data_IF_302512140984
#
_entry.id   IF_302512140984
#
_cell.length_a   1.000
_cell.length_b   1.000
_cell.length_c   1.000
_cell.angle_alpha   90.00
_cell.angle_beta   90.00
_cell.angle_gamma   90.00
#
_symmetry.space_group_name_H-M   'P 1'
#
loop_
_entity.id
_entity.type
_entity.pdbx_description
1 polymer ?
#
# COMPACT_ATOMS: atom_id res chain seq x y z
N UNK A 1 7.19 15.43 -9.74
CA UNK A 1 7.04 14.35 -9.25
C UNK A 1 6.62 13.50 -9.61
N UNK A 2 6.91 11.95 -9.50
CA UNK A 2 6.51 10.43 -9.68
C UNK A 2 5.79 10.01 -8.83
N UNK A 3 5.17 9.41 -9.30
CA UNK A 3 3.94 8.87 -8.29
C UNK A 3 4.02 7.21 -8.34
N UNK A 4 3.59 6.57 -7.44
CA UNK A 4 3.24 4.87 -7.61
C UNK A 4 1.63 4.72 -6.68
N UNK A 5 0.83 4.57 -7.72
CA UNK A 5 0.13 3.39 -6.72
C UNK A 5 0.63 2.26 -6.52
N UNK A 6 0.37 1.81 -5.16
CA UNK A 6 0.22 0.66 -5.01
C UNK A 6 -1.25 -0.31 -4.56
N UNK A 7 -1.54 -1.44 -4.57
CA UNK A 7 -2.88 -2.20 -4.95
C UNK A 7 -2.12 -3.82 -4.12
N UNK A 8 -3.12 -3.77 -2.52
CA UNK A 8 -1.80 -5.01 -2.02
C UNK A 8 -3.63 -6.10 -2.27
N UNK A 9 -3.41 -6.85 -2.96
CA UNK A 9 -4.37 -8.10 -3.02
C UNK A 9 -4.84 -8.50 -1.98
N UNK A 10 -6.07 -8.44 -1.33
CA UNK A 10 -6.17 -9.40 -0.34
C UNK A 10 -6.34 -10.92 -0.69
N UNK A 11 -5.27 -11.64 0.58
CA UNK A 11 -5.99 -12.75 0.33
C UNK A 11 -6.86 -13.29 0.28
N UNK A 12 -7.26 -14.61 -0.76
CA UNK A 12 -8.64 -15.15 -0.62
C UNK A 12 -8.21 -16.77 0.52
N UNK A 13 -9.11 -16.32 1.65
CA UNK A 13 -9.31 -17.69 2.42
C UNK A 13 -9.97 -17.88 3.33
N UNK A 14 -10.25 -19.00 3.88
CA UNK A 14 -10.96 -18.79 5.40
C UNK A 14 -10.53 -19.22 6.18
N UNK A 15 -9.22 -19.56 6.52
CA UNK A 15 -8.22 -19.29 7.66
C UNK A 15 -8.52 -17.96 8.28
N UNK A 16 -8.94 -18.31 9.63
CA UNK A 16 -9.06 -17.08 11.03
C UNK A 16 -7.81 -16.71 10.61
N UNK A 17 -6.67 -17.15 10.93
CA UNK A 17 -5.28 -16.64 11.23
C UNK A 17 -4.50 -15.74 10.01
N UNK A 18 -5.13 -16.16 9.40
CA UNK A 18 -4.66 -15.83 7.60
C UNK A 18 -5.56 -14.13 7.61
N UNK A 19 -6.49 -14.07 8.05
CA UNK A 19 -7.55 -12.99 8.04
C UNK A 19 -7.18 -11.79 9.23
N UNK A 20 -6.74 -12.18 10.21
CA UNK A 20 -6.44 -11.84 11.63
C UNK A 20 -5.23 -10.88 10.92
N UNK A 21 -4.08 -11.64 10.47
CA UNK A 21 -2.30 -11.26 9.87
C UNK A 21 -3.10 -10.65 8.58
N UNK A 22 -4.29 -10.23 7.88
CA UNK A 22 -4.05 -9.63 7.17
C UNK A 22 -4.75 -8.03 7.68
N UNK A 23 -5.56 -8.33 8.85
CA UNK A 23 -6.15 -6.90 9.44
C UNK A 23 -5.29 -6.11 10.05
N UNK A 24 -4.17 -7.04 10.88
CA UNK A 24 -3.18 -6.18 11.41
C UNK A 24 -1.77 -5.55 10.48
N UNK A 25 -1.84 -6.27 9.46
CA UNK A 25 -0.88 -5.81 8.66
C UNK A 25 -1.91 -4.14 7.54
N UNK A 26 -2.87 -4.21 6.97
CA UNK A 26 -3.59 -3.19 6.97
C UNK A 26 -3.32 -2.37 8.14
N UNK A 27 -3.84 -2.42 9.23
CA UNK A 27 -3.90 -1.59 10.29
C UNK A 27 -2.39 -0.96 10.81
N UNK A 28 -1.28 -1.84 10.83
CA UNK A 28 0.02 -0.86 10.36
C UNK A 28 0.70 -0.59 9.22
N UNK A 29 -0.36 -0.82 7.89
CA UNK A 29 0.19 -0.20 6.64
C UNK A 29 -0.14 1.61 7.04
N UNK A 30 -1.50 1.62 7.40
CA UNK A 30 -2.12 2.52 8.08
C UNK A 30 -1.90 3.29 8.67
N UNK A 31 -1.40 3.27 9.54
CA UNK A 31 -0.36 3.94 10.68
C UNK A 31 0.61 4.63 10.07
N UNK A 32 1.85 3.78 9.48
CA UNK A 32 2.58 4.29 8.68
C UNK A 32 2.74 4.94 7.56
N UNK A 33 1.46 4.55 6.81
CA UNK A 33 1.03 5.94 5.97
C UNK A 33 0.43 6.96 6.86
N UNK A 34 0.37 6.85 7.31
CA UNK A 34 -0.46 8.23 8.59
C UNK A 34 0.70 9.48 8.47
N UNK A 35 2.13 8.39 8.83
CA UNK A 35 3.23 9.23 9.40
C UNK A 35 3.76 9.75 8.26
N UNK A 36 3.73 9.65 7.11
CA UNK A 36 4.51 10.60 6.15
C UNK A 36 3.45 11.18 5.24
N UNK A 37 4.04 12.30 5.01
CA UNK A 37 3.59 13.27 4.44
C UNK A 37 3.67 13.10 3.00
N UNK A 38 2.42 13.52 2.65
CA UNK A 38 1.63 13.42 1.10
C UNK A 38 1.10 12.26 0.22
N UNK A 39 1.59 11.05 1.45
CA UNK A 39 0.65 9.58 1.10
C UNK A 39 0.03 9.65 1.09
N UNK A 40 -1.20 9.31 0.26
CA UNK A 40 -2.67 9.33 0.49
C UNK A 40 -3.27 7.66 0.53
N UNK A 41 -3.79 7.40 1.55
CA UNK A 41 -5.04 6.20 1.77
C UNK A 41 -6.27 6.13 0.72
N UNK A 42 -6.36 5.31 -0.37
CA UNK A 42 -7.46 6.22 -0.75
C UNK A 42 -8.47 4.52 -0.99
N UNK A 43 -8.10 3.50 -0.51
CA UNK A 43 -8.89 2.41 0.29
C UNK A 43 -8.06 1.28 1.32
N UNK A 44 -8.26 0.34 1.84
CA UNK A 44 -7.40 -0.16 3.03
C UNK A 44 -6.50 -0.87 2.88
N UNK A 45 -6.80 -0.86 1.34
CA UNK A 45 -5.27 -1.84 0.56
C UNK A 45 -4.59 -1.55 -0.74
N UNK A 46 -5.31 0.21 -0.82
CA UNK A 46 -4.78 1.00 -2.26
C UNK A 46 -3.91 1.94 -1.15
N UNK A 47 -2.82 2.77 -2.16
CA UNK A 47 -2.84 3.71 -1.61
C UNK A 47 -1.73 4.45 -2.82
N UNK A 48 -1.42 5.72 -2.93
CA UNK A 48 -0.56 6.53 -4.13
C UNK A 48 0.65 7.25 -3.11
N UNK A 49 1.40 6.58 -3.30
CA UNK A 49 3.28 7.22 -2.71
C UNK A 49 3.52 7.98 -4.08
N UNK A 50 3.85 9.62 -3.37
CA UNK A 50 4.64 10.30 -4.10
C UNK A 50 6.42 9.83 -4.01
N UNK A 51 6.78 9.68 -4.76
CA UNK A 51 8.28 8.98 -5.00
C UNK A 51 9.30 9.70 -4.62
N UNK A 52 9.53 11.07 -4.37
CA UNK A 52 10.34 11.81 -3.84
C UNK A 52 10.96 11.71 -2.46
N UNK A 53 10.11 10.94 -2.14
CA UNK A 53 9.52 11.20 -0.51
C UNK A 53 9.05 9.81 0.16
N UNK A 54 8.64 9.01 -0.19
CA UNK A 54 8.03 7.95 0.12
C UNK A 54 8.54 6.84 -0.79
N UNK A 55 9.72 6.13 -1.51
CA UNK A 55 10.56 5.54 -1.58
C UNK A 55 10.90 4.38 -1.00
N UNK A 56 11.33 5.08 0.41
CA UNK A 56 11.53 4.30 1.79
C UNK A 56 10.31 3.46 2.20
N UNK A 57 9.39 4.38 1.90
CA UNK A 57 8.05 3.62 2.44
C UNK A 57 7.48 2.36 1.23
N UNK A 58 7.64 2.86 0.18
CA UNK A 58 7.35 2.23 -1.15
C UNK A 58 7.87 0.70 -1.12
N UNK A 59 9.39 0.63 -0.91
CA UNK A 59 10.22 -0.56 -0.49
C UNK A 59 9.71 -1.30 0.51
N UNK A 60 9.89 -0.82 1.48
CA UNK A 60 9.26 -1.09 3.03
C UNK A 60 7.61 -2.10 2.45
N UNK A 61 6.92 -1.69 2.19
CA UNK A 61 5.80 -2.33 1.49
C UNK A 61 5.75 -3.07 0.95
N UNK A 62 6.15 -3.42 -0.31
CA UNK A 62 6.63 -4.44 -1.29
C UNK A 62 7.37 -5.40 -0.78
N UNK A 63 8.57 -5.26 -0.09
CA UNK A 63 9.52 -5.96 1.11
C UNK A 63 8.46 -6.84 1.87
N UNK A 64 7.60 -6.38 2.66
CA UNK A 64 6.55 -7.10 3.67
C UNK A 64 5.89 -7.72 2.85
N UNK A 65 5.28 -7.14 1.59
CA UNK A 65 4.08 -8.31 0.73
C UNK A 65 5.04 -9.45 0.17
N UNK A 66 5.99 -9.21 -0.38
CA UNK A 66 6.76 -10.42 -0.78
C UNK A 66 7.12 -11.46 0.90
N UNK A 67 7.59 -10.82 1.88
CA UNK A 67 7.97 -11.63 3.21
C UNK A 67 6.18 -12.11 3.37
N UNK A 68 5.36 -11.43 3.66
CA UNK A 68 3.99 -12.13 3.92
C UNK A 68 3.43 -13.06 3.21
N UNK A 69 3.58 -13.28 1.59
CA UNK A 69 3.12 -13.79 0.52
C UNK A 69 1.55 -13.21 -0.45
N UNK A 70 1.71 -11.61 0.26
CA UNK A 70 0.57 -11.15 -0.33
C UNK A 70 0.93 -10.32 -1.65
N UNK A 71 0.10 -10.62 -2.73
CA UNK A 71 0.63 -10.13 -4.00
C UNK A 71 0.49 -8.63 -3.75
N UNK A 72 0.94 -7.82 -4.41
CA UNK A 72 0.93 -6.25 -4.81
C UNK A 72 0.94 -6.02 -6.56
N UNK A 73 0.28 -4.98 -6.96
CA UNK A 73 0.40 -4.42 -8.06
C UNK A 73 0.72 -2.98 -8.33
N UNK A 74 1.52 -2.59 -9.01
CA UNK A 74 2.43 -1.64 -9.02
C UNK A 74 2.11 -0.65 -10.30
N UNK A 75 1.57 0.64 -10.04
CA UNK A 75 1.26 1.50 -11.48
C UNK A 75 2.10 2.77 -11.13
N UNK A 76 3.12 3.11 -12.20
CA UNK A 76 3.89 4.38 -11.89
C UNK A 76 3.17 5.26 -12.87
N UNK A 77 3.06 6.94 -12.41
CA UNK A 77 2.63 7.87 -13.17
C UNK A 77 3.81 8.98 -12.83
N UNK A 78 4.18 9.63 -14.25
CA UNK A 78 4.96 10.81 -14.18
C UNK A 78 4.39 11.63 -13.57
N UNK A 79 2.90 11.90 -12.90
CA UNK A 79 1.57 12.95 -12.52
C UNK A 79 0.96 12.61 -11.69
N UNK A 80 0.35 13.12 -10.80
CA UNK A 80 -0.32 13.08 -9.59
C UNK A 80 -1.66 12.36 -10.48
N UNK A 81 -2.11 11.41 -10.39
CA UNK A 81 -3.39 10.50 -11.12
C UNK A 81 -4.54 11.33 -10.55
N UNK A 82 -4.91 12.85 -10.44
CA UNK A 82 -6.29 13.45 -10.30
C UNK A 82 -7.09 12.16 -9.93
N UNK A 83 -7.72 11.37 -11.08
CA UNK A 83 -8.65 10.59 -11.44
C UNK A 83 -9.04 9.62 -10.34
N UNK A 84 -8.16 9.71 -8.99
CA UNK A 84 -8.43 8.54 -8.40
C UNK A 84 -8.81 8.87 -7.53
N UNK A 85 -10.58 9.51 -6.98
CA UNK A 85 -11.35 9.88 -5.95
C UNK A 85 -11.40 8.84 -4.67
N UNK A 86 -10.53 9.37 -3.14
CA UNK A 86 -11.22 8.61 -2.08
C UNK A 86 -12.76 8.34 -2.34
#
# INVERSE_FOLDING_TARGET
MKFALIVIVKPITEKRAEIEKWNNFVETLSQKVSSVEGIEMLSENVMQIPLENGLLLFAEVVRTCNLDSYQCKVLFFDEDPKWITS
#
